data_IF_182811833652
#
_entry.id   IF_182811833652
#
_cell.length_a   1.000
_cell.length_b   1.000
_cell.length_c   1.000
_cell.angle_alpha   90.00
_cell.angle_beta   90.00
_cell.angle_gamma   90.00
#
_symmetry.space_group_name_H-M   'P 1'
#
loop_
_entity.id
_entity.type
_entity.pdbx_description
1 polymer ?
#
# COMPACT_ATOMS: atom_id res chain seq x y z
N UNK A 1 -20.09 -15.70 -12.79
CA UNK A 1 -19.37 -14.22 -13.00
C UNK A 1 -18.68 -14.21 -11.29
N UNK A 2 -17.27 -14.54 -11.29
CA UNK A 2 -16.58 -14.43 -10.11
C UNK A 2 -15.87 -12.37 -10.07
N UNK A 3 -16.52 -12.17 -9.11
CA UNK A 3 -16.57 -10.40 -9.14
C UNK A 3 -14.78 -10.32 -8.24
N UNK A 4 -14.69 -9.33 -9.16
CA UNK A 4 -13.55 -8.61 -9.05
C UNK A 4 -12.77 -8.63 -7.67
N UNK A 5 -11.71 -9.24 -7.21
CA UNK A 5 -10.69 -9.59 -5.69
C UNK A 5 -10.47 -8.23 -5.64
N UNK A 6 -11.40 -7.80 -4.25
CA UNK A 6 -10.55 -6.24 -3.68
C UNK A 6 -9.61 -6.32 -3.36
N UNK A 7 -8.53 -6.40 -3.92
CA UNK A 7 -6.96 -6.45 -3.94
C UNK A 7 -7.05 -4.90 -3.55
N UNK A 8 -6.71 -4.90 -1.96
CA UNK A 8 -6.40 -3.69 -1.65
C UNK A 8 -4.81 -3.29 -1.95
N UNK A 9 -4.59 -1.88 -2.83
CA UNK A 9 -3.62 -1.56 -4.21
C UNK A 9 -2.62 -0.75 -3.16
N UNK A 10 -3.02 0.18 -1.88
CA UNK A 10 -3.01 0.81 -1.20
C UNK A 10 -1.42 0.06 -0.61
N UNK A 11 -1.52 -1.00 0.15
CA UNK A 11 -0.84 -1.98 1.15
C UNK A 11 -0.06 -2.70 0.04
N UNK A 12 0.15 -3.13 -1.29
CA UNK A 12 0.44 -3.62 -2.12
C UNK A 12 1.20 -2.59 -2.70
N UNK A 13 1.33 -1.00 -2.77
CA UNK A 13 2.12 -0.30 -4.29
C UNK A 13 3.18 -0.18 -3.90
N UNK A 14 4.03 -0.51 -4.89
CA UNK A 14 5.66 -0.81 -5.27
C UNK A 14 6.46 0.20 -4.55
N UNK A 15 7.08 0.37 -3.76
CA UNK A 15 8.08 1.39 -3.47
C UNK A 15 9.47 1.44 -4.10
N UNK A 16 9.38 0.76 -5.13
CA UNK A 16 10.85 0.35 -5.95
C UNK A 16 10.98 1.66 -7.07
N UNK A 17 9.92 2.70 -7.39
CA UNK A 17 9.93 3.82 -7.73
C UNK A 17 10.57 5.16 -6.72
N UNK A 18 10.81 5.00 -5.56
CA UNK A 18 11.15 5.84 -4.39
C UNK A 18 12.49 6.42 -5.06
N UNK A 19 12.98 7.81 -4.81
CA UNK A 19 14.12 8.20 -5.22
C UNK A 19 15.16 7.87 -4.06
N UNK A 20 16.32 7.33 -5.28
CA UNK A 20 17.36 6.07 -4.71
C UNK A 20 18.59 7.96 -3.88
N UNK A 21 18.15 8.55 -3.87
CA UNK A 21 18.44 9.90 -3.57
C UNK A 21 17.95 10.54 -2.21
N UNK A 22 18.44 11.41 -1.59
CA UNK A 22 17.97 12.68 -0.88
C UNK A 22 17.05 13.34 -1.74
N UNK A 23 16.34 13.91 -1.24
CA UNK A 23 15.84 15.16 -2.51
C UNK A 23 15.52 16.48 -0.96
N UNK A 24 15.44 17.93 -1.96
CA UNK A 24 15.17 18.87 -0.86
C UNK A 24 13.66 18.65 -0.66
N UNK A 25 13.23 18.98 1.19
CA UNK A 25 12.33 19.23 1.84
C UNK A 25 11.16 19.28 0.78
N UNK A 26 9.73 18.67 1.52
CA UNK A 26 8.61 19.40 1.22
C UNK A 26 8.43 20.41 1.84
N UNK A 27 7.88 21.54 1.30
CA UNK A 27 7.73 22.60 1.99
C UNK A 27 7.07 23.77 0.87
N UNK A 28 6.64 24.62 0.94
CA UNK A 28 5.51 25.72 0.52
C UNK A 28 4.21 25.12 1.08
N UNK A 29 3.62 24.14 1.43
CA UNK A 29 2.42 23.89 1.74
C UNK A 29 1.92 24.84 2.85
N UNK A 30 2.35 24.96 4.06
CA UNK A 30 2.58 25.49 5.19
C UNK A 30 2.34 26.77 5.28
N UNK A 31 2.51 27.60 4.31
CA UNK A 31 2.22 28.95 4.18
C UNK A 31 1.15 29.44 2.95
N UNK A 32 0.30 28.27 2.79
CA UNK A 32 -1.08 28.08 2.58
C UNK A 32 -2.12 28.22 3.23
N UNK A 33 -3.00 28.61 3.48
CA UNK A 33 -4.66 29.14 4.31
C UNK A 33 -5.20 28.57 3.15
N UNK A 34 -5.78 27.43 3.76
CA UNK A 34 -6.95 26.64 3.74
C UNK A 34 -8.88 26.70 4.15
N UNK A 35 -9.00 27.16 3.15
CA UNK A 35 -10.77 27.65 3.89
C UNK A 35 -11.61 25.86 4.01
N UNK A 36 -11.51 25.50 2.50
CA UNK A 36 -12.52 24.22 2.42
C UNK A 36 -11.73 23.31 1.57
N UNK A 37 -12.40 21.78 1.29
CA UNK A 37 -12.03 20.69 0.65
C UNK A 37 -12.53 21.54 -0.80
N UNK A 38 -13.19 21.79 -1.51
CA UNK A 38 -13.65 22.04 -2.63
C UNK A 38 -12.64 22.65 -3.09
N UNK A 39 -12.31 24.28 -2.10
CA UNK A 39 -10.91 24.67 -2.09
C UNK A 39 -10.03 24.30 -2.35
N UNK A 40 -9.35 22.76 -1.75
CA UNK A 40 -8.59 22.73 -1.51
C UNK A 40 -8.11 21.40 -2.83
N UNK A 41 -9.08 21.18 -3.20
CA UNK A 41 -9.12 20.17 -4.55
C UNK A 41 -9.28 20.94 -5.80
N UNK A 42 -9.73 22.18 -6.20
CA UNK A 42 -9.80 23.05 -6.99
C UNK A 42 -8.66 23.20 -7.95
N UNK A 43 -7.12 23.31 -7.40
CA UNK A 43 -6.06 23.52 -8.06
C UNK A 43 -5.21 22.31 -9.11
N UNK A 44 -6.25 20.48 -8.06
CA UNK A 44 -5.64 19.52 -8.82
C UNK A 44 -7.30 19.33 -9.58
N UNK A 45 -8.04 19.89 -9.84
CA UNK A 45 -9.39 19.23 -10.60
C UNK A 45 -8.87 19.13 -11.83
N UNK A 46 -7.80 19.46 -12.79
CA UNK A 46 -7.23 19.12 -13.90
C UNK A 46 -6.12 17.85 -14.10
N UNK A 47 -5.79 17.21 -13.37
CA UNK A 47 -5.03 16.64 -13.07
C UNK A 47 -5.55 14.80 -12.63
N UNK A 48 -7.10 15.47 -12.89
CA UNK A 48 -8.41 14.14 -12.70
C UNK A 48 -9.40 14.26 -13.80
N UNK A 49 -10.27 13.52 -13.86
CA UNK A 49 -11.36 13.43 -14.47
C UNK A 49 -12.77 14.32 -13.57
N UNK A 50 -13.60 13.94 -14.65
CA UNK A 50 -14.95 14.76 -13.57
C UNK A 50 -15.46 13.62 -12.71
N UNK A 51 -14.96 12.70 -12.42
CA UNK A 51 -14.90 11.42 -10.70
C UNK A 51 -14.57 12.34 -9.44
N UNK A 52 -13.00 13.16 -9.81
CA UNK A 52 -12.74 14.06 -8.31
C UNK A 52 -14.15 14.54 -8.15
N UNK A 53 -14.79 15.35 -8.40
CA UNK A 53 -16.05 15.91 -7.65
C UNK A 53 -17.24 15.10 -7.31
N UNK A 54 -17.19 14.01 -7.66
CA UNK A 54 -18.13 13.37 -6.98
C UNK A 54 -17.34 12.32 -6.08
N UNK A 55 -16.27 11.81 -6.53
CA UNK A 55 -15.23 11.40 -4.98
C UNK A 55 -15.42 12.38 -3.93
N UNK A 56 -15.35 13.83 -4.15
CA UNK A 56 -15.37 15.41 -2.92
C UNK A 56 -16.40 15.13 -2.22
N UNK A 57 -17.65 14.84 -3.02
CA UNK A 57 -18.93 14.75 -2.21
C UNK A 57 -19.45 13.38 -1.16
N UNK A 58 -18.71 11.82 -1.93
CA UNK A 58 -18.92 10.94 -0.99
C UNK A 58 -18.25 10.91 0.01
N UNK A 59 -16.53 11.44 0.00
CA UNK A 59 -15.75 11.93 1.37
C UNK A 59 -16.66 12.44 2.58
N UNK A 60 -17.05 14.03 1.91
CA UNK A 60 -17.94 14.90 2.52
C UNK A 60 -18.72 14.37 3.79
N UNK A 61 -20.16 13.96 2.74
CA UNK A 61 -20.69 12.81 3.10
C UNK A 61 -20.76 11.43 4.41
N UNK A 62 -19.60 10.99 3.88
CA UNK A 62 -19.30 9.97 5.06
C UNK A 62 -18.17 10.65 5.74
N UNK A 63 -18.14 11.64 6.05
CA UNK A 63 -17.34 12.45 7.42
C UNK A 63 -17.98 13.61 8.25
N UNK A 64 -19.30 13.26 8.32
CA UNK A 64 -20.58 14.34 8.70
C UNK A 64 -20.23 14.60 10.09
N UNK A 65 -19.90 13.40 10.96
CA UNK A 65 -19.53 13.11 12.34
C UNK A 65 -18.13 12.45 12.74
N UNK A 66 -16.84 13.64 12.25
CA UNK A 66 -15.82 12.81 12.29
C UNK A 66 -14.82 12.69 13.69
N UNK A 67 -14.32 11.31 14.40
CA UNK A 67 -13.67 11.68 15.57
C UNK A 67 -12.25 11.99 15.52
N UNK A 68 -11.59 12.23 16.63
CA UNK A 68 -10.19 12.89 17.06
C UNK A 68 -10.49 14.64 16.88
N UNK A 69 -11.76 15.50 16.85
CA UNK A 69 -11.36 16.29 17.13
C UNK A 69 -11.70 17.05 15.84
N UNK A 70 -11.29 16.09 14.24
CA UNK A 70 -11.26 16.83 13.32
C UNK A 70 -12.17 17.87 12.72
N UNK A 71 -11.96 18.47 12.32
CA UNK A 71 -13.24 19.34 11.41
C UNK A 71 -13.85 18.03 10.20
N UNK A 72 -15.07 18.67 9.36
CA UNK A 72 -15.40 17.58 8.65
C UNK A 72 -14.72 17.67 7.20
N UNK A 73 -14.09 18.84 6.81
CA UNK A 73 -12.95 19.10 5.61
C UNK A 73 -11.78 18.41 6.06
N UNK A 74 -11.38 18.29 7.09
CA UNK A 74 -9.74 17.71 7.79
C UNK A 74 -10.25 15.97 7.74
N UNK A 75 -10.87 15.49 8.16
CA UNK A 75 -11.33 13.86 7.80
C UNK A 75 -12.55 13.68 6.64
N UNK A 76 -12.61 14.29 5.59
CA UNK A 76 -13.27 14.18 4.91
C UNK A 76 -11.58 13.68 3.53
N UNK A 77 -10.88 14.64 3.57
CA UNK A 77 -9.10 14.96 2.83
C UNK A 77 -8.45 13.35 3.73
N UNK A 78 -8.97 13.10 4.52
CA UNK A 78 -8.71 11.34 4.56
C UNK A 78 -9.27 10.78 3.68
N UNK A 79 -10.42 10.47 4.16
CA UNK A 79 -10.89 9.86 3.13
C UNK A 79 -11.22 9.56 1.99
N UNK A 80 -11.21 10.87 1.41
CA UNK A 80 -10.56 10.93 -0.52
C UNK A 80 -9.13 10.24 -0.77
N UNK A 81 -8.49 10.29 0.29
CA UNK A 81 -7.05 9.83 -0.17
C UNK A 81 -7.04 8.37 -0.07
N UNK A 82 -7.54 8.05 1.20
CA UNK A 82 -8.21 6.42 0.91
C UNK A 82 -9.01 5.68 0.04
N UNK A 83 -9.76 6.65 -0.49
CA UNK A 83 -10.36 6.02 -1.80
C UNK A 83 -9.55 5.52 -2.88
N UNK A 84 -10.41 3.59 -3.33
CA UNK A 84 -9.69 3.30 -4.69
C UNK A 84 -10.74 3.77 -5.80
N UNK A 85 -10.26 4.08 -6.84
CA UNK A 85 -11.16 4.80 -8.05
C UNK A 85 -11.14 3.67 -9.10
N UNK A 86 -12.22 3.56 -10.17
CA UNK A 86 -12.06 2.67 -11.25
C UNK A 86 -11.02 2.25 -11.71
N UNK A 87 -10.20 3.39 -12.59
CA UNK A 87 -9.16 3.28 -12.47
C UNK A 87 -7.90 3.53 -11.86
N UNK A 88 -7.36 2.54 -11.03
CA UNK A 88 -6.59 2.79 -10.03
C UNK A 88 -5.39 3.53 -10.21
N UNK A 89 -4.51 3.79 -11.57
CA UNK A 89 -3.60 4.86 -11.15
C UNK A 89 -4.16 6.19 -11.74
N UNK A 90 -5.47 6.21 -11.68
CA UNK A 90 -5.95 7.39 -11.60
C UNK A 90 -6.84 7.95 -10.19
N UNK A 91 -6.29 7.15 -8.93
CA UNK A 91 -6.77 7.57 -7.73
C UNK A 91 -6.53 8.62 -7.57
N UNK A 92 -6.84 9.43 -6.19
CA UNK A 92 -5.70 10.62 -6.16
C UNK A 92 -4.30 10.29 -5.10
N UNK A 93 -4.67 9.25 -4.09
CA UNK A 93 -3.35 8.58 -3.14
C UNK A 93 -2.18 8.43 -4.67
N UNK A 94 -2.78 7.78 -6.05
CA UNK A 94 -1.54 7.05 -6.70
C UNK A 94 -0.90 8.57 -7.13
N UNK A 95 -2.16 9.70 -7.63
CA UNK A 95 -1.11 10.60 -8.48
C UNK A 95 -0.45 11.83 -7.17
N UNK A 96 -0.71 11.70 -6.08
CA UNK A 96 0.09 12.93 -4.67
C UNK A 96 1.01 11.99 -4.76
N UNK A 97 1.27 10.68 -3.97
CA UNK A 97 2.06 9.77 -3.89
C UNK A 97 3.44 9.59 -4.99
N UNK A 98 2.84 9.70 -6.56
CA UNK A 98 4.03 9.78 -7.56
C UNK A 98 4.43 11.10 -7.50
N UNK A 99 3.78 12.15 -7.54
CA UNK A 99 3.89 13.54 -7.17
C UNK A 99 5.11 13.64 -6.40
N UNK A 100 5.04 13.17 -4.68
CA UNK A 100 6.01 13.61 -3.61
C UNK A 100 7.21 12.82 -4.05
N UNK A 101 7.45 11.35 -4.88
CA UNK A 101 8.42 10.84 -5.53
C UNK A 101 9.20 11.91 -6.48
N UNK A 102 8.65 12.74 -6.81
CA UNK A 102 9.40 13.45 -8.23
C UNK A 102 10.26 14.83 -7.32
N UNK A 103 11.39 14.29 -7.78
CA UNK A 103 12.62 15.22 -7.56
C UNK A 103 12.37 17.07 -7.64
N UNK A 104 11.95 17.41 -8.55
CA UNK A 104 11.21 18.47 -8.92
C UNK A 104 9.94 19.39 -8.51
N UNK A 105 10.02 19.16 -6.84
CA UNK A 105 9.15 19.93 -6.34
C UNK A 105 8.21 21.24 -6.96
N UNK A 106 8.81 21.53 -7.67
CA UNK A 106 7.82 22.74 -8.57
C UNK A 106 6.53 22.07 -9.07
N UNK A 107 6.51 20.66 -9.11
CA UNK A 107 5.37 19.49 -9.54
C UNK A 107 4.57 19.59 -8.27
N UNK A 108 4.83 19.81 -7.08
CA UNK A 108 3.91 19.76 -5.71
C UNK A 108 2.69 21.40 -5.63
N UNK A 109 3.15 21.81 -6.33
CA UNK A 109 2.90 23.55 -6.08
C UNK A 109 1.12 23.40 -6.28
N UNK A 110 0.55 22.16 -7.69
CA UNK A 110 -1.01 22.48 -7.10
C UNK A 110 -1.58 21.66 -6.21
N UNK A 111 -0.53 20.49 -5.17
CA UNK A 111 -1.51 20.02 -4.24
C UNK A 111 -1.10 20.45 -3.03
N UNK A 112 -0.38 22.29 -3.25
CA UNK A 112 -0.05 22.40 -1.65
C UNK A 112 -1.43 22.92 -1.07
N UNK A 113 -2.62 23.04 -1.65
CA UNK A 113 -3.67 23.70 -0.88
C UNK A 113 -4.73 22.05 -0.09
N UNK A 114 -4.14 20.86 -0.98
CA UNK A 114 -4.74 19.67 0.00
C UNK A 114 -3.54 19.10 0.45
N UNK A 115 -2.47 18.93 0.07
CA UNK A 115 -1.55 19.04 1.25
C UNK A 115 -1.84 19.44 2.74
N UNK A 116 -1.66 20.88 2.66
CA UNK A 116 -1.84 21.92 3.63
C UNK A 116 -3.00 21.00 4.66
N UNK A 117 -4.46 20.82 3.73
CA UNK A 117 -5.41 19.92 4.41
C UNK A 117 -5.69 18.87 5.23
N UNK A 118 -4.87 18.12 4.04
CA UNK A 118 -4.45 16.54 4.67
C UNK A 118 -3.84 16.34 5.95
N UNK A 119 -2.27 17.46 5.72
CA UNK A 119 -1.50 16.78 6.97
C UNK A 119 -1.95 17.97 8.53
N UNK A 120 -3.03 18.64 7.58
CA UNK A 120 -3.34 19.39 9.22
C UNK A 120 -4.15 18.39 10.11
N UNK A 121 -5.00 17.57 9.28
CA UNK A 121 -5.91 16.87 9.67
C UNK A 121 -4.60 15.24 10.29
N UNK A 122 -4.13 14.87 9.71
CA UNK A 122 -2.63 13.82 9.61
C UNK A 122 -2.09 14.35 10.62
N UNK A 123 -1.62 15.62 11.57
CA UNK A 123 -0.80 15.63 12.41
C UNK A 123 -1.83 15.79 14.02
N UNK A 124 -3.21 16.43 13.68
CA UNK A 124 -4.23 16.23 14.56
C UNK A 124 -4.37 15.14 15.37
N UNK A 125 -4.30 13.77 14.45
CA UNK A 125 -4.33 12.59 14.49
C UNK A 125 -3.22 12.29 15.83
N UNK A 126 -4.01 11.65 16.99
CA UNK A 126 -3.26 10.38 18.06
C UNK A 126 -2.00 10.03 16.90
N UNK A 127 -1.17 9.46 17.91
CA UNK A 127 0.36 8.85 17.35
C UNK A 127 -0.62 6.87 17.50
N UNK A 128 0.13 6.29 16.54
CA UNK A 128 -0.75 4.98 16.13
C UNK A 128 -0.11 4.28 17.79
N UNK A 129 -0.95 3.41 18.00
CA UNK A 129 -0.14 2.82 19.36
C UNK A 129 0.52 1.52 19.14
N UNK A 130 0.61 1.43 18.19
CA UNK A 130 1.25 0.11 17.06
C UNK A 130 2.56 0.89 16.97
N UNK A 131 3.33 0.76 17.23
CA UNK A 131 5.28 1.15 17.03
C UNK A 131 5.53 0.08 16.12
N UNK A 132 4.92 -1.03 15.93
CA UNK A 132 5.66 -1.75 14.90
C UNK A 132 5.00 -2.28 13.57
N UNK A 133 4.77 -1.93 12.38
CA UNK A 133 3.45 -1.44 11.21
C UNK A 133 3.99 -2.89 10.55
N UNK A 134 3.43 -3.02 9.56
CA UNK A 134 4.03 -3.96 8.29
C UNK A 134 3.23 -3.93 6.85
N UNK A 135 4.23 -3.87 5.59
CA UNK A 135 4.32 -3.53 4.89
C UNK A 135 4.14 -4.59 3.50
N UNK A 136 3.88 -4.85 2.77
CA UNK A 136 3.81 -5.92 1.92
C UNK A 136 4.33 -5.47 0.25
N UNK A 137 4.87 -5.87 -0.47
CA UNK A 137 4.76 -5.73 -1.71
C UNK A 137 5.35 -6.93 -2.75
N UNK A 138 4.89 -6.81 -3.68
CA UNK A 138 4.83 -8.20 -4.34
C UNK A 138 5.77 -8.51 -5.88
N UNK A 139 7.08 -8.09 -4.60
CA UNK A 139 8.36 -8.20 -5.74
C UNK A 139 9.53 -8.59 -4.63
N UNK A 140 10.63 -8.94 -5.42
CA UNK A 140 11.95 -8.73 -4.47
C UNK A 140 12.63 -7.19 -4.97
N UNK A 141 12.72 -6.70 -3.58
CA UNK A 141 13.44 -5.54 -2.89
C UNK A 141 14.54 -5.56 -2.72
N UNK A 142 15.38 -6.81 -1.99
CA UNK A 142 15.99 -7.04 -0.58
C UNK A 142 17.40 -6.08 -1.55
N UNK A 143 17.27 -6.53 -2.54
CA UNK A 143 19.03 -5.63 -3.41
C UNK A 143 18.66 -4.28 -3.16
N UNK A 144 17.13 -3.46 -2.89
CA UNK A 144 17.56 -1.69 -2.60
C UNK A 144 18.01 -1.50 -1.40
N UNK A 145 17.36 -2.75 -0.48
CA UNK A 145 17.84 -2.43 1.10
C UNK A 145 18.50 -3.33 1.54
N UNK A 146 19.98 -3.32 1.65
CA UNK A 146 20.88 -3.85 2.57
C UNK A 146 20.99 -3.39 3.50
N UNK A 147 21.30 -4.18 4.63
CA UNK A 147 20.95 -3.86 5.96
C UNK A 147 22.67 -2.86 5.94
N UNK A 148 22.10 -1.98 7.17
CA UNK A 148 22.48 -0.79 7.30
C UNK A 148 21.99 0.34 6.54
N UNK A 149 21.56 0.31 5.06
CA UNK A 149 21.58 1.15 4.32
C UNK A 149 20.47 2.56 5.20
N UNK A 150 20.48 4.16 5.20
CA UNK A 150 19.34 4.78 5.50
C UNK A 150 19.22 5.12 4.48
N UNK A 151 17.80 5.98 4.30
CA UNK A 151 16.99 6.50 3.55
C UNK A 151 15.89 7.48 4.00
N UNK A 152 15.24 7.48 2.53
CA UNK A 152 13.49 8.28 2.91
C UNK A 152 12.61 7.27 1.39
N UNK A 153 11.55 7.19 2.44
CA UNK A 153 10.32 6.98 1.90
C UNK A 153 9.12 8.51 1.84
N UNK A 154 9.63 8.96 0.62
CA UNK A 154 9.16 10.37 -0.46
C UNK A 154 7.19 10.44 -0.17
N UNK A 155 6.82 9.48 -0.46
CA UNK A 155 5.40 9.41 -0.70
C UNK A 155 4.85 9.17 0.71
N UNK A 156 3.53 9.04 0.99
CA UNK A 156 2.69 8.17 2.50
C UNK A 156 3.15 7.13 1.92
N UNK A 157 3.41 6.23 2.78
CA UNK A 157 3.42 4.72 3.07
C UNK A 157 2.08 4.17 4.12
N UNK A 158 1.40 3.27 3.27
CA UNK A 158 0.15 2.56 4.26
C UNK A 158 0.93 1.41 4.43
N UNK A 159 0.70 1.06 6.04
CA UNK A 159 0.90 0.32 6.57
C UNK A 159 -0.29 -0.58 7.33
N UNK A 160 -0.33 -2.06 7.54
CA UNK A 160 -1.41 -2.70 8.56
C UNK A 160 -0.37 -2.62 10.15
N UNK A 161 -1.02 -2.46 11.04
CA UNK A 161 -1.01 -3.05 12.42
C UNK A 161 -0.81 -5.17 12.40
N UNK A 162 -1.51 -5.82 11.74
CA UNK A 162 -1.36 -6.95 11.46
C UNK A 162 -0.86 -7.62 10.30
N UNK A 163 0.35 -8.78 10.95
CA UNK A 163 1.12 -9.45 10.05
C UNK A 163 -0.02 -10.15 9.39
N UNK A 164 -0.99 -10.69 9.77
CA UNK A 164 -1.68 -11.76 9.69
C UNK A 164 -2.52 -11.54 8.46
N UNK A 165 -2.51 -10.14 8.17
CA UNK A 165 -3.63 -9.95 6.95
C UNK A 165 -2.84 -9.52 6.12
N UNK A 166 -1.14 -10.17 6.07
CA UNK A 166 -0.32 -9.74 4.32
C UNK A 166 -0.56 -11.33 4.48
N UNK A 167 -1.08 -12.27 5.06
CA UNK A 167 -1.33 -13.55 4.10
C UNK A 167 -1.98 -13.71 3.27
N UNK A 168 -3.23 -12.83 3.66
CA UNK A 168 -4.77 -12.84 2.87
C UNK A 168 -4.06 -12.70 1.09
N UNK A 169 -5.11 -13.28 0.74
CA UNK A 169 -4.74 -13.58 -0.95
C UNK A 169 -5.37 -11.46 -1.68
N UNK A 170 -6.07 -10.98 -0.72
CA UNK A 170 -6.38 -9.79 -1.15
C UNK A 170 -4.97 -8.52 -0.64
N UNK A 171 -4.51 -9.21 0.22
CA UNK A 171 -2.86 -8.16 0.22
C UNK A 171 -1.63 -8.97 0.00
N UNK A 172 -0.91 -9.54 0.52
CA UNK A 172 0.24 -9.91 -0.03
C UNK A 172 -0.18 -11.70 -0.38
N UNK A 173 -0.36 -12.17 0.03
CA UNK A 173 -0.66 -13.62 -0.34
C UNK A 173 0.02 -14.62 0.01
N UNK A 174 0.32 -15.50 -0.03
CA UNK A 174 1.16 -16.99 0.10
C UNK A 174 2.24 -17.72 -0.51
N UNK A 175 2.18 -17.00 -1.98
CA UNK A 175 2.75 -17.61 -3.01
C UNK A 175 3.14 -16.05 -4.48
N UNK A 176 4.66 -16.35 -5.05
CA UNK A 176 5.29 -15.47 -5.79
C UNK A 176 6.19 -14.81 -4.90
N UNK A 177 7.15 -14.14 -6.00
CA UNK A 177 8.01 -13.68 -5.22
C UNK A 177 7.25 -11.88 -4.49
N UNK A 178 7.89 -11.94 -3.42
CA UNK A 178 7.29 -10.49 -2.54
C UNK A 178 8.45 -10.38 -1.15
N UNK A 179 8.16 -9.16 -0.78
CA UNK A 179 8.79 -8.44 -0.02
C UNK A 179 7.82 -7.89 1.12
N UNK A 180 8.34 -8.41 2.60
CA UNK A 180 7.33 -8.09 3.50
C UNK A 180 8.26 -7.04 4.36
N UNK A 181 7.96 -5.87 4.55
CA UNK A 181 8.54 -4.51 5.33
C UNK A 181 8.08 -4.60 6.97
N UNK A 182 9.22 -4.98 7.93
CA UNK A 182 8.38 -4.89 9.14
C UNK A 182 9.05 -3.67 9.94
N UNK A 183 8.18 -2.68 10.34
CA UNK A 183 8.61 -1.04 10.47
C UNK A 183 8.73 -0.56 12.05
N UNK A 184 9.51 -0.60 12.75
CA UNK A 184 9.56 0.42 13.57
C UNK A 184 9.09 1.03 13.33
N UNK A 185 8.30 2.25 14.18
CA UNK A 185 7.84 3.92 13.79
C UNK A 185 6.96 4.04 15.15
N UNK A 186 7.52 5.62 15.47
CA UNK A 186 6.40 6.55 16.21
C UNK A 186 5.60 7.86 15.42
N UNK A 187 5.52 8.00 14.25
CA UNK A 187 4.87 8.76 12.91
C UNK A 187 3.95 8.35 12.77
N UNK A 188 3.46 6.97 12.80
CA UNK A 188 2.76 6.23 12.12
C UNK A 188 0.96 6.60 12.94
N UNK A 189 0.42 7.14 11.64
CA UNK A 189 -1.02 7.12 12.33
C UNK A 189 -2.18 6.46 11.86
N UNK A 190 -3.35 5.92 13.11
CA UNK A 190 -4.24 4.50 12.52
C UNK A 190 -5.25 5.22 12.05
N UNK A 191 -5.32 5.47 10.95
CA UNK A 191 -6.40 6.28 9.75
C UNK A 191 -7.78 5.68 10.04
N UNK A 192 -8.30 4.48 10.51
CA UNK A 192 -9.69 3.83 9.86
C UNK A 192 -11.16 4.64 10.17
N UNK A 193 -10.92 5.89 11.48
CA UNK A 193 -12.28 6.60 11.78
C UNK A 193 -12.15 7.21 10.64
N UNK A 194 -11.12 7.78 10.02
CA UNK A 194 -10.81 8.36 8.58
C UNK A 194 -10.86 8.31 7.32
N UNK A 195 -10.88 6.79 7.41
CA UNK A 195 -10.75 6.14 6.32
C UNK A 195 -11.90 5.62 5.12
N UNK A 196 -11.84 5.62 3.80
CA UNK A 196 -12.99 4.97 3.12
C UNK A 196 -12.82 3.42 3.74
N UNK A 197 -11.82 2.41 4.13
CA UNK A 197 -11.92 1.38 4.35
C UNK A 197 -12.07 1.29 5.93
N UNK A 198 -13.10 1.12 6.45
CA UNK A 198 -13.44 1.36 8.13
C UNK A 198 -13.03 0.27 8.97
N UNK A 199 -12.82 -1.11 7.99
CA UNK A 199 -12.54 -2.40 8.36
C UNK A 199 -10.89 -2.73 8.74
N UNK A 200 -10.35 -1.70 7.82
CA UNK A 200 -8.98 -1.97 8.07
C UNK A 200 -8.04 -0.97 9.31
N UNK A 201 -7.48 -1.67 10.07
CA UNK A 201 -6.30 -0.81 10.91
C UNK A 201 -5.33 -0.44 10.23
N UNK A 202 -5.55 0.10 9.24
CA UNK A 202 -4.32 1.42 7.77
C UNK A 202 -3.72 2.30 9.12
N UNK A 203 -2.32 2.01 9.10
CA UNK A 203 -1.55 2.80 9.73
C UNK A 203 -1.07 3.58 8.97
N UNK A 204 -0.83 5.09 9.00
CA UNK A 204 -0.39 5.51 7.35
C UNK A 204 1.07 6.33 8.17
N UNK A 205 1.94 6.30 7.09
CA UNK A 205 3.21 7.00 7.92
C UNK A 205 3.07 7.91 6.73
N UNK A 206 3.95 9.40 7.12
CA UNK A 206 3.83 10.44 6.45
C UNK A 206 5.09 10.82 5.58
N UNK A 207 4.96 11.76 4.62
CA UNK A 207 6.06 11.55 3.62
C UNK A 207 7.06 11.91 4.01
N UNK A 208 8.45 11.60 3.21
CA UNK A 208 9.57 12.02 4.07
C UNK A 208 9.91 11.27 5.17
N UNK A 209 9.59 10.48 5.72
CA UNK A 209 10.18 9.67 6.74
C UNK A 209 11.24 8.97 6.41
N UNK A 210 12.11 8.75 7.82
CA UNK A 210 13.40 8.33 7.23
C UNK A 210 13.63 7.46 8.21
N UNK A 211 14.28 6.29 7.45
CA UNK A 211 14.31 4.74 8.00
C UNK A 211 15.62 3.91 7.57
N UNK A 212 15.78 3.51 8.33
CA UNK A 212 16.89 2.17 8.52
C UNK A 212 17.31 0.96 8.52
N UNK A 213 17.89 0.34 7.64
CA UNK A 213 17.56 -1.61 7.43
C UNK A 213 18.41 -1.62 8.63
N UNK A 214 17.65 -2.16 9.39
CA UNK A 214 18.40 -2.54 10.96
C UNK A 214 18.49 -4.15 10.81
N UNK A 215 17.63 -4.95 9.90
CA UNK A 215 17.94 -6.41 9.75
C UNK A 215 17.12 -6.67 8.34
N UNK A 216 17.74 -8.12 7.51
CA UNK A 216 17.02 -9.16 6.59
C UNK A 216 17.21 -10.45 6.77
N UNK A 217 16.39 -10.98 6.35
CA UNK A 217 15.88 -12.35 6.32
C UNK A 217 14.95 -13.00 5.19
N UNK A 218 15.91 -13.92 4.64
CA UNK A 218 15.11 -14.68 3.43
C UNK A 218 14.71 -15.74 3.68
N UNK A 219 13.34 -16.16 4.58
CA UNK A 219 12.94 -17.19 5.04
C UNK A 219 12.68 -18.73 4.06
N UNK A 220 12.22 -17.99 2.65
CA UNK A 220 12.49 -18.84 1.63
C UNK A 220 12.79 -18.53 0.42
N UNK A 221 13.28 -18.69 -0.83
CA UNK A 221 13.51 -18.12 -2.01
C UNK A 221 12.86 -17.14 -2.47
N UNK A 222 11.33 -16.92 -2.47
CA UNK A 222 10.36 -16.44 -2.86
C UNK A 222 9.98 -15.36 -2.08
N UNK A 223 10.62 -15.24 -0.18
CA UNK A 223 10.16 -14.35 0.24
C UNK A 223 11.41 -13.79 0.86
N UNK A 224 11.33 -12.31 1.17
CA UNK A 224 12.20 -11.44 1.75
C UNK A 224 11.26 -10.78 2.62
N UNK A 225 12.23 -10.62 3.58
CA UNK A 225 11.60 -9.94 5.44
C UNK A 225 13.15 -8.61 4.95
N UNK A 226 12.30 -7.29 5.45
CA UNK A 226 13.32 -6.35 5.65
C UNK A 226 12.42 -5.65 6.69
N UNK A 227 13.61 -5.90 7.93
CA UNK A 227 13.45 -4.89 9.21
C UNK A 227 13.94 -3.29 8.98
N UNK A 228 13.05 -2.53 9.27
CA UNK A 228 13.23 -1.16 9.36
C UNK A 228 13.18 -0.48 10.44
N UNK A 229 13.44 0.62 11.08
CA UNK A 229 13.57 1.34 12.11
C UNK A 229 13.84 2.88 11.80
N UNK A 230 12.47 3.80 12.19
CA UNK A 230 12.44 4.99 11.47
C UNK A 230 13.41 5.60 12.51
N UNK A 231 14.36 6.54 12.19
CA UNK A 231 15.51 7.24 12.86
C UNK A 231 15.52 8.42 12.66
N UNK A 232 15.99 9.95 13.27
CA UNK A 232 16.18 11.19 12.81
C UNK A 232 16.65 11.20 11.59
N UNK A 233 15.98 12.43 10.81
CA UNK A 233 16.34 12.28 9.44
C UNK A 233 17.77 13.40 9.82
N UNK A 234 18.53 13.92 8.64
CA UNK A 234 19.64 14.98 8.71
C UNK A 234 19.50 15.81 8.61
N UNK A 235 17.93 16.36 8.30
CA UNK A 235 17.24 17.86 8.39
C UNK A 235 15.52 17.36 8.06
N UNK A 236 15.21 18.47 8.26
CA UNK A 236 13.41 18.44 8.33
C UNK A 236 12.87 18.11 6.89
N UNK A 237 12.50 17.30 6.68
CA UNK A 237 12.15 16.36 5.85
C UNK A 237 10.69 16.84 4.93
N UNK A 238 9.61 17.10 6.20
CA UNK A 238 8.76 17.68 5.89
C UNK A 238 8.30 19.17 6.96
N UNK A 239 7.43 20.55 6.12
CA UNK A 239 7.18 21.34 7.29
C UNK A 239 5.87 21.07 8.07
N UNK A 240 6.07 21.83 9.22
CA UNK A 240 4.82 21.41 10.09
C UNK A 240 3.52 21.95 9.37
N UNK A 241 2.75 21.46 9.16
CA UNK A 241 1.41 22.55 8.96
C UNK A 241 1.11 23.48 9.29
N UNK A 242 1.26 23.13 10.37
CA UNK A 242 0.61 24.49 11.19
C UNK A 242 1.77 24.24 12.84
N UNK A 243 1.89 25.20 14.21
CA UNK A 243 2.79 25.11 14.91
C UNK A 243 2.24 23.79 16.09
N UNK A 244 3.14 22.50 15.21
CA UNK A 244 2.46 21.76 16.74
C UNK A 244 3.02 21.47 17.67
N UNK A 245 3.26 22.95 18.66
CA UNK A 245 3.74 22.76 20.06
C UNK A 245 1.99 23.31 20.23
N UNK A 246 0.85 23.56 19.86
CA UNK A 246 -0.33 24.09 19.92
C UNK A 246 -1.09 21.98 20.32
N UNK A 247 -0.74 21.47 19.77
CA UNK A 247 -1.01 20.08 20.14
C UNK A 247 -1.04 19.40 21.35
N UNK A 248 -0.17 19.86 22.10
CA UNK A 248 0.46 19.75 23.58
C UNK A 248 -0.13 20.20 24.76
N UNK A 249 -0.50 21.68 24.22
CA UNK A 249 -1.39 22.58 24.87
C UNK A 249 -3.04 22.02 24.75
N UNK A 250 -3.80 20.95 23.95
CA UNK A 250 -4.85 20.38 23.45
C UNK A 250 -5.36 18.89 24.50
N UNK A 251 -3.79 18.83 24.77
CA UNK A 251 -4.06 17.03 25.33
C UNK A 251 -3.74 17.19 26.87
N UNK A 252 -4.77 16.58 27.96
CA UNK A 252 -4.34 16.03 29.35
C UNK A 252 -3.28 15.40 29.10
N UNK A 253 -2.50 15.46 30.29
CA UNK A 253 -0.98 14.69 30.57
C UNK A 253 -1.97 13.81 30.55
N UNK A 254 -1.41 12.25 29.58
CA UNK A 254 -1.64 11.16 29.88
C UNK A 254 -1.61 10.30 31.33
N UNK A 255 -2.70 9.98 32.14
CA UNK A 255 -2.50 9.09 33.39
C UNK A 255 -2.02 8.07 33.09
N UNK A 256 -0.77 7.26 33.38
CA UNK A 256 0.02 5.74 33.74
C UNK A 256 -1.52 5.18 34.01
N UNK A 257 -2.33 4.25 33.41
CA UNK A 257 -3.07 3.02 33.62
C UNK A 257 -2.08 2.04 33.97
N UNK A 258 -2.74 1.60 35.60
CA UNK A 258 -1.86 0.41 36.26
C UNK A 258 -2.55 -1.25 35.19
N UNK A 259 -1.91 -1.44 34.48
CA UNK A 259 -1.83 -2.95 33.97
C UNK A 259 -2.70 -3.68 35.13
N UNK A 260 -3.54 -4.10 34.52
CA UNK A 260 -4.55 -4.97 34.97
C UNK A 260 -4.75 -6.66 34.82
N UNK A 261 -4.40 -7.32 35.28
CA UNK A 261 -4.45 -8.68 34.97
C UNK A 261 -5.35 -9.28 35.47
N UNK A 262 -5.92 -9.56 34.18
CA UNK A 262 -7.27 -10.71 34.75
C UNK A 262 -6.97 -12.20 34.20
N UNK A 263 -7.16 -12.82 35.32
CA UNK A 263 -6.96 -14.07 35.26
C UNK A 263 -8.56 -15.09 35.21
N UNK A 264 -8.58 -15.54 33.54
CA UNK A 264 -9.50 -16.51 33.44
C UNK A 264 -8.82 -17.61 33.99
N UNK A 265 -9.39 -18.40 34.97
CA UNK A 265 -9.71 -19.49 35.58
C UNK A 265 -10.29 -20.77 34.07
N UNK A 266 -9.31 -21.30 33.42
CA UNK A 266 -9.88 -22.77 32.93
C UNK A 266 -9.76 -23.53 34.19
N UNK A 267 -11.28 -24.31 34.76
CA UNK A 267 -11.37 -25.25 35.35
C UNK A 267 -10.83 -26.66 35.01
N UNK A 268 -9.48 -27.31 35.27
CA UNK A 268 -9.55 -28.65 34.75
C UNK A 268 -10.23 -29.87 35.54
N UNK A 269 -10.72 -30.08 35.47
CA UNK A 269 -11.98 -31.93 35.77
C UNK A 269 -10.90 -32.77 35.75
N UNK A 270 -10.44 -33.57 36.25
CA UNK A 270 -9.59 -35.07 36.27
C UNK A 270 -10.31 -36.23 36.77
N UNK A 271 -10.84 -37.05 35.44
CA UNK A 271 -11.52 -38.50 35.88
C UNK A 271 -11.83 -38.99 34.33
N UNK A 272 -11.52 -39.49 33.57
CA UNK A 272 -11.07 -41.17 34.12
C UNK A 272 -9.98 -41.76 33.18
N UNK A 273 -8.91 -42.41 33.61
CA UNK A 273 -8.95 -44.03 32.63
C UNK A 273 -7.04 -43.84 32.25
N UNK A 274 -6.68 -45.20 32.74
CA UNK A 274 -5.52 -45.40 33.17
C UNK A 274 -4.55 -45.51 32.10
N UNK A 275 -3.22 -45.61 32.27
CA UNK A 275 -2.40 -45.66 31.04
C UNK A 275 -2.34 -47.28 30.72
N UNK A 276 -2.09 -47.58 29.30
CA UNK A 276 -1.18 -48.49 29.12
C UNK A 276 -0.36 -48.81 27.86
N UNK A 277 0.84 -49.33 28.15
CA UNK A 277 1.96 -49.03 27.10
C UNK A 277 2.15 -49.13 25.67
N UNK A 278 3.23 -48.48 25.33
CA UNK A 278 3.74 -48.18 23.82
C UNK A 278 3.76 -49.88 23.38
N UNK A 279 3.93 -50.52 22.06
CA UNK A 279 4.34 -51.42 20.77
C UNK A 279 4.48 -50.91 20.04
N UNK A 280 5.55 -51.39 19.39
CA UNK A 280 6.16 -50.95 18.10
C UNK A 280 5.21 -51.10 16.52
N UNK A 281 6.17 -50.70 15.42
CA UNK A 281 4.99 -50.45 14.66
C UNK A 281 5.17 -52.03 13.59
N UNK A 282 3.49 -52.49 13.23
CA UNK A 282 3.50 -53.20 12.08
C UNK A 282 3.08 -52.58 10.70
N UNK A 283 3.65 -53.44 9.77
CA UNK A 283 3.26 -52.87 8.03
C UNK A 283 1.88 -52.45 7.91
N UNK A 284 1.83 -51.64 6.63
CA UNK A 284 1.07 -51.36 6.26
C UNK A 284 -0.19 -52.30 5.30
N UNK A 285 -1.73 -52.51 5.62
CA UNK A 285 -2.38 -53.44 4.48
C UNK A 285 -2.26 -52.77 3.23
N UNK A 286 -2.82 -53.69 2.32
CA UNK A 286 -2.86 -53.77 0.79
C UNK A 286 -4.05 -53.40 1.19
N UNK A 287 -4.43 -51.98 0.18
CA UNK A 287 -6.19 -52.44 -0.35
C UNK A 287 -6.31 -52.68 -1.99
N UNK A 288 -6.87 -53.63 -2.29
CA UNK A 288 -7.80 -54.48 -3.21
C UNK A 288 -8.79 -53.14 -3.68
N UNK A 289 -8.46 -53.01 -5.07
CA UNK A 289 -9.36 -51.73 -5.50
C UNK A 289 -10.46 -52.45 -6.42
N UNK A 290 -11.90 -52.57 -6.31
CA UNK A 290 -13.07 -53.35 -7.42
C UNK A 290 -13.47 -51.77 -7.77
N UNK A 291 -14.05 -51.88 -8.81
CA UNK A 291 -14.16 -51.09 -10.12
C UNK A 291 -15.06 -50.83 -9.50
N UNK A 292 -15.69 -49.63 -9.98
CA UNK A 292 -17.03 -48.68 -10.31
C UNK A 292 -17.32 -48.07 -11.68
N UNK A 293 -18.06 -48.47 -12.65
CA UNK A 293 -17.85 -47.52 -13.42
C UNK A 293 -18.65 -46.06 -13.86
N UNK A 294 -17.65 -45.43 -14.53
CA UNK A 294 -17.99 -44.26 -14.50
C UNK A 294 -18.21 -44.29 -16.37
N UNK A 295 -19.11 -43.82 -16.64
CA UNK A 295 -19.27 -43.06 -18.26
C UNK A 295 -18.57 -42.45 -18.57
N UNK A 296 -17.27 -42.51 -19.76
CA UNK A 296 -17.25 -41.30 -20.37
C UNK A 296 -18.06 -40.66 -21.01
N UNK A 297 -17.72 -38.85 -21.04
CA UNK A 297 -18.24 -38.13 -21.67
C UNK A 297 -16.91 -37.96 -22.67
N UNK A 298 -17.48 -37.51 -23.93
CA UNK A 298 -16.02 -37.64 -25.08
C UNK A 298 -15.73 -36.05 -24.79
N UNK A 299 -14.68 -36.20 -25.13
CA UNK A 299 -13.66 -34.65 -25.39
C UNK A 299 -14.19 -34.39 -26.84
N UNK A 300 -14.45 -33.44 -27.38
CA UNK A 300 -14.52 -32.65 -28.93
C UNK A 300 -12.60 -31.84 -28.76
N UNK A 301 -11.56 -32.95 -29.32
CA UNK A 301 -10.89 -32.30 -30.00
C UNK A 301 -11.42 -31.46 -31.16
N UNK A 302 -10.87 -29.84 -31.43
CA UNK A 302 -11.08 -29.46 -32.66
C UNK A 302 -9.54 -29.48 -32.61
N UNK A 303 -9.52 -30.15 -34.13
CA UNK A 303 -8.25 -30.04 -35.25
C UNK A 303 -7.70 -29.22 -36.29
N UNK A 304 -6.86 -28.36 -36.12
CA UNK A 304 -6.64 -27.28 -36.81
C UNK A 304 -6.98 -27.67 -38.62
N UNK A 305 -7.53 -26.54 -39.23
CA UNK A 305 -8.02 -27.39 -40.57
C UNK A 305 -6.80 -26.33 -41.59
N UNK A 306 -5.78 -27.01 -42.04
CA UNK A 306 -5.06 -26.34 -42.96
C UNK A 306 -5.39 -26.50 -44.40
N UNK A 307 -5.98 -25.14 -44.68
CA UNK A 307 -6.14 -25.07 -46.55
C UNK A 307 -5.40 -23.66 -46.81
N UNK A 308 -4.29 -23.88 -47.65
CA UNK A 308 -3.42 -23.17 -48.50
C UNK A 308 -4.41 -23.23 -49.36
N UNK A 309 -4.36 -21.90 -50.47
CA UNK A 309 -4.10 -21.55 -51.73
C UNK A 309 -3.31 -20.52 -52.53
N UNK A 310 -2.40 -20.68 -53.25
CA UNK A 310 -1.99 -19.90 -54.47
C UNK A 310 -1.08 -18.29 -54.23
N UNK A 311 0.08 -18.00 -54.41
CA UNK A 311 0.99 -16.98 -55.14
C UNK A 311 0.19 -16.33 -56.12
N UNK A 312 0.15 -15.28 -56.38
CA UNK A 312 0.49 -14.33 -57.23
C UNK A 312 0.40 -13.09 -56.91
N UNK A 313 2.36 -12.74 -56.89
CA UNK A 313 2.68 -11.40 -57.05
C UNK A 313 2.47 -10.15 -58.08
N UNK A 314 1.73 -9.00 -57.87
CA UNK A 314 2.62 -8.49 -59.24
C UNK A 314 3.32 -7.25 -58.43
N UNK A 315 4.68 -6.24 -59.29
CA UNK A 315 5.32 -5.48 -59.04
C UNK A 315 6.33 -5.45 -58.30
N UNK A 316 7.56 -5.62 -59.25
CA UNK A 316 8.94 -4.91 -58.96
C UNK A 316 8.82 -3.95 -59.58
N UNK A 317 9.95 -3.01 -59.25
CA UNK A 317 10.71 -2.00 -60.43
C UNK A 317 9.73 -0.89 -60.57
N UNK A 318 10.30 0.06 -59.61
CA UNK A 318 11.05 1.84 -60.25
C UNK A 318 12.10 1.78 -59.63
N UNK A 319 12.89 2.26 -60.73
CA UNK A 319 14.21 2.38 -60.31
C UNK A 319 14.62 3.57 -60.35
N UNK A 320 15.27 4.04 -58.89
CA UNK A 320 16.26 5.08 -59.05
C UNK A 320 16.76 5.47 -60.07
N UNK A 321 16.66 6.74 -60.93
CA UNK A 321 17.76 7.49 -61.86
C UNK A 321 18.37 8.21 -60.85
N UNK A 322 19.93 7.77 -61.21
CA UNK A 322 20.73 8.68 -60.76
C UNK A 322 20.58 9.85 -62.23
N UNK A 323 21.08 10.60 -62.25
CA UNK A 323 21.57 11.55 -62.85
C UNK A 323 22.85 12.52 -62.45
N UNK A 324 24.18 12.19 -62.55
CA UNK A 324 24.98 13.18 -62.05
C UNK A 324 24.90 14.48 -63.05
N UNK A 325 25.70 15.00 -61.59
CA UNK A 325 26.38 16.95 -62.72
C UNK A 325 27.66 16.81 -61.54
N UNK A 326 28.73 17.06 -61.50
CA UNK A 326 29.91 17.74 -61.31
C UNK A 326 30.19 18.90 -61.64
N UNK A 327 30.46 19.84 -60.76
CA UNK A 327 31.20 21.14 -62.01
C UNK A 327 32.34 21.27 -60.72
N UNK A 328 33.40 21.20 -61.20
CA UNK A 328 34.80 21.40 -60.65
C UNK A 328 35.48 21.77 -59.63
#
# INVERSE_FOLDING_TARGET
MATSIDINHRLLESIRDEPKRMLVPISGYEKVTVKSREDACEPIKDLFDDQLKQFIIIAKMNSSDPEDKLTQDESASIHLYTMEWEEHDNSLYMKLNQTLRLADRSKLKPWFKYLKLFLTAFFRLPPSKNTLVWRGVREDLSALYPKGKEFAWWAFSSCSSSIDMLESPNYLGKSGTRTIFSIQTNSGKLIRAHSYFDNEDEILLPPGIYLKVVGCLNPATDLHIIHLQETEPPYKMLADPFDLSELKNALPPAKPQPYTVNPQKEEYNPSTSELKPVLSPTKPPSYTVSSISVKAIPLYLEKPTSVAPKKQSPYSDMKLNREYTFTY
#
